data_IF_820512831337
#
_entry.id   IF_820512831337
#
_cell.length_a   1.000
_cell.length_b   1.000
_cell.length_c   1.000
_cell.angle_alpha   90.00
_cell.angle_beta   90.00
_cell.angle_gamma   90.00
#
_symmetry.space_group_name_H-M   'P 1'
#
loop_
_entity.id
_entity.type
_entity.pdbx_description
1 polymer ?
#
# COMPACT_ATOMS: atom_id res chain seq x y z
N UNK A 1 -11.90 0.45 33.07
CA UNK A 1 -11.53 0.07 31.07
C UNK A 1 -11.39 1.44 31.12
N UNK A 2 -9.67 2.12 30.78
CA UNK A 2 -9.68 3.31 30.06
C UNK A 2 -10.36 3.26 28.95
N UNK A 3 -11.58 4.31 28.48
CA UNK A 3 -12.19 4.60 26.99
C UNK A 3 -11.11 5.20 26.41
N UNK A 4 -10.16 4.75 25.79
CA UNK A 4 -9.29 5.30 24.93
C UNK A 4 -8.97 4.50 23.79
N UNK A 5 -9.60 5.91 22.78
CA UNK A 5 -9.31 5.35 21.39
C UNK A 5 -8.32 6.14 20.64
N UNK A 6 -7.18 5.18 20.13
CA UNK A 6 -6.05 5.77 19.24
C UNK A 6 -6.29 5.70 18.04
N UNK A 7 -5.90 6.52 16.88
CA UNK A 7 -6.43 6.87 15.71
C UNK A 7 -5.02 6.14 14.95
N UNK A 8 -5.64 5.86 13.90
CA UNK A 8 -4.22 5.48 12.81
C UNK A 8 -3.05 6.10 12.86
N UNK A 9 -1.96 6.07 12.60
CA UNK A 9 -1.03 6.97 12.22
C UNK A 9 -0.72 7.52 10.82
N UNK A 10 -2.11 7.91 10.52
CA UNK A 10 -2.37 8.80 9.01
C UNK A 10 -2.32 10.32 9.10
N UNK A 11 -0.96 10.66 8.55
CA UNK A 11 -0.94 11.95 8.68
C UNK A 11 -1.62 12.84 7.99
N UNK A 12 -2.44 13.10 7.06
CA UNK A 12 -3.13 13.87 6.01
C UNK A 12 -4.03 12.80 4.84
N UNK A 13 -4.68 13.43 4.00
CA UNK A 13 -5.26 12.59 3.21
C UNK A 13 -5.11 14.28 2.26
N UNK A 14 -4.93 13.92 0.75
CA UNK A 14 -5.08 15.15 -0.02
C UNK A 14 -6.12 14.62 -0.92
N UNK A 15 -7.14 15.44 -1.37
CA UNK A 15 -8.28 15.34 -2.35
C UNK A 15 -8.00 16.80 -3.12
N UNK A 16 -8.68 16.89 -4.33
CA UNK A 16 -8.65 17.79 -5.39
C UNK A 16 -7.47 17.91 -6.01
N UNK A 17 -6.47 17.64 -6.03
CA UNK A 17 -5.07 17.57 -6.28
C UNK A 17 -4.75 16.16 -7.23
N UNK A 18 -4.20 16.98 -8.66
CA UNK A 18 -3.74 15.41 -9.56
C UNK A 18 -2.45 15.05 -8.49
N UNK A 19 -2.33 14.06 -8.69
CA UNK A 19 -1.52 12.76 -8.12
C UNK A 19 0.22 13.34 -8.15
N UNK A 20 0.72 13.67 -9.30
CA UNK A 20 2.01 13.84 -9.65
C UNK A 20 2.21 15.55 -8.70
N UNK A 21 1.42 16.24 -8.75
CA UNK A 21 1.73 17.10 -7.65
C UNK A 21 2.07 16.94 -6.39
N UNK A 22 0.39 16.04 -5.84
CA UNK A 22 0.53 16.28 -4.68
C UNK A 22 1.74 14.92 -4.21
N UNK A 23 2.37 14.22 -4.25
CA UNK A 23 3.41 13.58 -4.61
C UNK A 23 4.44 14.49 -4.46
N UNK A 24 4.55 15.02 -5.69
CA UNK A 24 5.92 16.39 -5.54
C UNK A 24 5.79 16.86 -4.08
N UNK A 25 4.57 17.30 -4.01
CA UNK A 25 4.34 18.45 -2.95
C UNK A 25 4.82 17.70 -1.48
N UNK A 26 4.19 16.18 -1.37
CA UNK A 26 4.49 15.44 -0.13
C UNK A 26 6.16 15.34 0.19
N UNK A 27 6.69 14.84 -1.11
CA UNK A 27 7.92 14.20 -1.10
C UNK A 27 8.69 15.53 -0.58
N UNK A 28 8.72 16.78 -1.03
CA UNK A 28 9.45 17.99 -0.69
C UNK A 28 9.28 18.21 1.13
N UNK A 29 7.63 17.98 0.78
CA UNK A 29 7.58 18.03 2.72
C UNK A 29 7.89 17.03 3.96
N UNK A 30 8.41 15.95 3.23
CA UNK A 30 8.58 14.54 3.98
C UNK A 30 10.31 14.80 4.23
N UNK A 31 11.33 15.32 3.19
CA UNK A 31 12.72 15.62 2.49
C UNK A 31 13.09 14.60 2.28
N UNK A 32 12.17 13.33 1.80
CA UNK A 32 12.10 12.37 0.88
C UNK A 32 13.28 12.39 -0.47
N UNK A 33 14.45 11.52 -0.53
CA UNK A 33 15.07 11.63 -1.80
C UNK A 33 15.16 10.23 -2.57
N UNK A 34 14.35 8.95 -1.98
CA UNK A 34 14.42 7.84 -2.46
C UNK A 34 13.33 7.07 -2.75
N UNK A 35 12.62 7.19 -3.42
CA UNK A 35 11.35 6.83 -3.63
C UNK A 35 11.30 5.73 -4.56
N UNK A 36 10.47 4.58 -3.76
CA UNK A 36 9.68 3.45 -5.02
C UNK A 36 8.62 3.40 -4.96
N UNK A 37 7.89 2.77 -6.58
CA UNK A 37 6.87 2.73 -6.54
C UNK A 37 6.11 1.06 -6.50
N UNK A 38 5.23 1.08 -6.16
CA UNK A 38 4.51 -0.30 -6.13
C UNK A 38 3.10 -0.14 -6.72
N UNK A 39 2.96 -0.55 -8.32
CA UNK A 39 1.72 -0.77 -8.35
C UNK A 39 1.30 -1.78 -9.14
N UNK A 40 -0.16 -1.67 -9.07
CA UNK A 40 -0.84 -2.81 -10.06
C UNK A 40 -0.96 -2.63 -11.23
N UNK A 41 -0.63 -4.41 -12.19
CA UNK A 41 -0.03 -4.27 -13.19
C UNK A 41 -0.91 -3.67 -14.07
N UNK A 42 -2.65 -3.13 -13.97
CA UNK A 42 -2.98 -2.26 -14.47
C UNK A 42 -2.94 -1.17 -14.99
N UNK A 43 -2.53 -0.10 -13.98
CA UNK A 43 -1.86 0.91 -14.62
C UNK A 43 -0.70 1.20 -14.58
N UNK A 44 0.53 0.20 -14.19
CA UNK A 44 1.91 -0.06 -14.75
C UNK A 44 1.62 -0.60 -16.22
N UNK A 45 0.77 -1.25 -16.84
CA UNK A 45 1.07 -1.57 -18.35
C UNK A 45 -0.08 -1.14 -19.15
N UNK A 46 -0.92 -0.76 -18.88
CA UNK A 46 -2.30 -0.11 -19.95
C UNK A 46 -2.16 1.22 -19.48
N UNK A 47 -1.67 2.36 -18.89
CA UNK A 47 -2.33 3.66 -18.56
C UNK A 47 -0.33 4.16 -19.21
N UNK A 48 -0.30 5.63 -18.84
CA UNK A 48 0.80 6.51 -18.87
C UNK A 48 1.13 6.84 -17.21
N UNK A 49 0.48 6.52 -16.48
CA UNK A 49 0.55 7.38 -15.12
C UNK A 49 1.69 6.97 -14.43
N UNK A 50 2.08 5.65 -14.58
CA UNK A 50 3.94 5.12 -13.79
C UNK A 50 4.66 6.30 -14.60
N UNK A 51 4.70 6.33 -15.83
CA UNK A 51 5.59 7.37 -16.48
C UNK A 51 5.62 8.64 -16.56
N UNK A 52 4.48 8.83 -15.88
CA UNK A 52 4.36 10.60 -15.95
C UNK A 52 4.95 11.23 -14.02
N UNK A 53 4.67 10.04 -13.24
CA UNK A 53 5.08 9.92 -12.15
C UNK A 53 6.41 9.90 -11.93
N UNK A 54 7.09 8.70 -12.59
CA UNK A 54 8.22 8.81 -12.90
C UNK A 54 9.39 9.93 -13.55
N UNK A 55 8.21 10.30 -14.21
CA UNK A 55 8.99 11.91 -14.86
C UNK A 55 9.20 13.21 -13.96
N UNK A 56 7.82 12.91 -13.09
CA UNK A 56 7.75 13.80 -11.61
C UNK A 56 9.09 13.84 -10.56
N UNK A 57 9.06 12.62 -10.49
CA UNK A 57 9.91 12.19 -9.17
C UNK A 57 11.04 12.46 -10.01
N UNK A 58 11.76 12.28 -11.20
CA UNK A 58 13.36 12.83 -11.71
C UNK A 58 14.51 11.28 -11.03
N UNK A 59 15.20 12.11 -10.32
CA UNK A 59 16.41 11.50 -9.73
C UNK A 59 15.78 10.85 -8.26
N UNK A 60 14.82 11.26 -8.09
CA UNK A 60 14.37 10.64 -6.97
C UNK A 60 13.90 9.01 -6.83
N UNK A 61 13.31 8.79 -7.86
CA UNK A 61 12.67 7.51 -8.22
C UNK A 61 13.97 6.69 -8.56
N UNK A 62 13.83 5.38 -7.71
CA UNK A 62 14.79 4.56 -7.20
C UNK A 62 14.71 2.74 -7.95
N UNK A 63 12.95 2.69 -8.13
CA UNK A 63 12.42 1.48 -8.33
C UNK A 63 11.44 1.59 -8.35
N UNK A 64 10.51 0.25 -9.23
CA UNK A 64 9.16 0.28 -9.53
C UNK A 64 9.00 -1.57 -9.15
N UNK A 65 7.94 -1.89 -8.75
CA UNK A 65 7.50 -3.07 -8.49
C UNK A 65 5.82 -3.27 -8.92
N UNK A 66 5.67 -3.85 -10.00
CA UNK A 66 4.35 -3.62 -10.50
C UNK A 66 3.91 -4.93 -10.95
N UNK A 67 4.74 -6.07 -10.35
CA UNK A 67 3.75 -7.72 -10.62
C UNK A 67 3.29 -7.67 -9.56
N UNK A 68 2.76 -6.79 -8.63
CA UNK A 68 1.27 -7.05 -7.91
C UNK A 68 0.44 -8.11 -8.12
N UNK A 69 0.37 -9.38 -7.56
CA UNK A 69 -0.38 -10.38 -7.74
C UNK A 69 -1.89 -10.35 -6.79
N UNK A 70 -3.21 -10.51 -7.54
CA UNK A 70 -4.37 -10.59 -6.86
C UNK A 70 -4.29 -11.20 -5.47
N UNK A 71 -5.51 -10.59 -4.49
CA UNK A 71 -4.93 -11.29 -2.88
C UNK A 71 -3.66 -11.44 -2.42
N UNK A 72 -2.38 -10.70 -3.08
CA UNK A 72 -0.82 -10.64 -2.75
C UNK A 72 -0.82 -11.91 -1.80
N UNK A 73 -0.80 -13.09 -2.54
CA UNK A 73 0.52 -14.09 -2.36
C UNK A 73 1.49 -14.11 -1.26
N UNK A 74 2.00 -14.81 -0.06
CA UNK A 74 3.24 -14.84 0.45
C UNK A 74 4.51 -14.66 -0.35
N UNK A 75 4.30 -15.67 -1.30
CA UNK A 75 6.02 -15.46 -2.34
C UNK A 75 5.75 -14.48 -3.11
N UNK A 76 4.70 -13.10 -3.45
CA UNK A 76 4.50 -12.04 -3.84
C UNK A 76 5.15 -10.79 -3.26
N UNK A 77 4.85 -11.50 -2.13
CA UNK A 77 4.97 -9.97 -1.10
C UNK A 77 6.54 -10.26 -0.47
N UNK A 78 7.04 -11.12 -0.15
CA UNK A 78 8.38 -12.09 -0.34
C UNK A 78 9.23 -11.44 -1.40
N UNK A 79 8.63 -11.41 -3.02
CA UNK A 79 9.33 -10.89 -4.35
C UNK A 79 9.47 -9.03 -3.55
N UNK A 80 8.66 -8.88 -3.75
CA UNK A 80 8.51 -6.85 -3.35
C UNK A 80 9.11 -6.32 -2.05
N UNK A 81 8.88 -7.29 -1.31
CA UNK A 81 10.25 -6.49 -0.11
C UNK A 81 11.79 -6.85 -0.78
N UNK A 82 11.90 -8.15 -1.29
CA UNK A 82 13.61 -8.19 -1.56
C UNK A 82 13.47 -6.67 -2.69
N UNK A 83 12.55 -6.53 -3.44
CA UNK A 83 13.01 -5.37 -4.20
C UNK A 83 13.01 -4.52 -3.85
N UNK A 84 12.19 -3.84 -2.66
CA UNK A 84 12.25 -2.99 -1.83
C UNK A 84 13.59 -2.56 -1.37
N UNK A 85 14.15 -3.85 -0.39
CA UNK A 85 15.31 -4.18 0.29
C UNK A 85 16.69 -3.54 -0.51
N UNK A 86 16.42 -4.13 -1.81
CA UNK A 86 18.10 -4.10 -2.81
C UNK A 86 17.46 -2.18 -2.90
N UNK A 87 16.50 -1.66 -3.68
CA UNK A 87 16.85 0.07 -3.80
C UNK A 87 16.68 0.54 -2.55
N UNK A 88 16.67 0.29 -1.05
CA UNK A 88 16.82 1.14 0.32
C UNK A 88 15.83 2.43 -0.13
N UNK A 89 14.67 2.41 -0.32
CA UNK A 89 14.10 3.66 -0.53
C UNK A 89 13.78 4.54 1.02
N UNK A 90 13.20 5.69 1.04
CA UNK A 90 12.84 6.63 2.34
C UNK A 90 11.83 6.15 2.56
N UNK A 91 11.04 5.82 1.23
CA UNK A 91 9.44 6.17 1.28
C UNK A 91 8.82 5.22 -0.06
N UNK A 92 7.55 4.26 0.45
CA UNK A 92 6.87 3.94 -1.52
C UNK A 92 5.87 4.72 -1.34
N UNK A 93 5.52 4.75 -2.63
CA UNK A 93 4.12 5.09 -3.09
C UNK A 93 3.31 3.85 -4.14
N UNK A 94 2.35 3.70 -3.95
CA UNK A 94 1.74 2.75 -4.23
C UNK A 94 0.12 3.54 -5.10
N UNK A 95 0.25 2.98 -6.20
CA UNK A 95 -1.10 3.20 -6.96
C UNK A 95 -1.29 1.83 -7.06
N UNK A 96 -2.93 1.95 -6.78
CA UNK A 96 -3.92 0.81 -7.49
C UNK A 96 -4.60 0.79 -6.14
N UNK A 97 -5.69 -0.77 -6.20
CA UNK A 97 -6.66 -1.57 -5.46
C UNK A 97 -6.28 -1.61 -4.32
N UNK A 98 -6.72 -2.11 -3.40
CA UNK A 98 -6.52 -3.19 -1.95
C UNK A 98 -5.03 -4.06 -2.04
N UNK A 99 -5.19 -4.39 -2.83
CA UNK A 99 -3.77 -5.71 -3.73
C UNK A 99 -2.48 -4.91 -3.03
N UNK A 100 -2.26 -4.08 -4.02
CA UNK A 100 -0.53 -3.79 -4.03
C UNK A 100 -0.43 -2.53 -2.56
N UNK A 101 -1.58 -2.05 -2.04
CA UNK A 101 -1.47 -1.71 -0.48
C UNK A 101 -1.43 -2.32 0.38
N UNK A 102 -2.18 -3.09 0.46
CA UNK A 102 -1.95 -4.64 1.66
C UNK A 102 -0.59 -4.58 1.04
N UNK A 103 -0.23 -5.08 0.01
CA UNK A 103 0.74 -6.09 -0.60
C UNK A 103 2.20 -5.00 0.12
N UNK A 104 2.27 -3.88 0.48
CA UNK A 104 3.17 -2.84 0.87
C UNK A 104 2.65 -2.54 2.63
N UNK A 105 1.93 -2.95 2.91
CA UNK A 105 1.61 -2.80 4.34
C UNK A 105 2.79 -4.13 5.18
N UNK A 106 2.33 -5.35 4.09
CA UNK A 106 3.18 -6.38 4.81
C UNK A 106 4.62 -6.25 4.42
N UNK A 107 5.16 -5.60 3.51
CA UNK A 107 6.38 -5.28 3.21
C UNK A 107 7.35 -4.54 4.30
N UNK A 108 6.15 -3.30 5.00
CA UNK A 108 6.61 -2.38 5.63
C UNK A 108 7.32 -3.59 6.89
N UNK A 109 6.23 -4.13 7.38
CA UNK A 109 7.06 -5.45 8.01
C UNK A 109 8.02 -6.34 8.02
N UNK A 110 8.30 -6.53 6.84
CA UNK A 110 9.63 -7.79 6.27
C UNK A 110 10.54 -6.75 6.48
N UNK A 111 10.39 -5.59 6.04
CA UNK A 111 11.30 -4.61 6.10
C UNK A 111 12.01 -4.27 7.68
N UNK A 112 11.07 -4.14 8.60
CA UNK A 112 11.14 -3.41 9.58
C UNK A 112 11.70 -5.18 10.82
N UNK A 113 11.45 -5.64 10.60
CA UNK A 113 11.57 -7.32 11.25
C UNK A 113 12.72 -8.26 10.89
N UNK A 114 13.39 -7.61 9.63
CA UNK A 114 14.30 -8.32 8.93
C UNK A 114 13.84 -9.61 8.01
N UNK A 115 12.76 -9.75 7.71
CA UNK A 115 11.72 -11.06 7.02
C UNK A 115 12.36 -10.87 5.53
N UNK A 116 13.02 -11.61 5.03
CA UNK A 116 13.34 -12.16 3.79
C UNK A 116 12.30 -13.60 3.54
N UNK A 117 11.44 -14.32 4.59
CA UNK A 117 11.23 -15.59 4.01
C UNK A 117 9.35 -15.99 3.93
N UNK A 118 9.10 -16.63 3.50
CA UNK A 118 7.78 -17.16 3.49
C UNK A 118 7.84 -17.65 5.28
N UNK A 119 8.75 -18.90 5.83
CA UNK A 119 8.44 -18.68 6.68
C UNK A 119 8.69 -17.51 7.79
N UNK A 120 9.11 -16.60 7.74
CA UNK A 120 9.63 -15.35 8.56
C UNK A 120 8.27 -14.92 8.73
N UNK A 121 7.21 -14.45 7.48
CA UNK A 121 6.18 -13.91 7.26
C UNK A 121 4.94 -14.79 8.31
N UNK A 122 4.83 -15.72 8.02
CA UNK A 122 4.06 -16.70 8.92
C UNK A 122 4.15 -16.84 10.12
N UNK A 123 5.69 -16.80 10.70
CA UNK A 123 5.67 -16.49 12.55
C UNK A 123 4.80 -15.29 12.91
N UNK A 124 5.09 -14.36 11.97
CA UNK A 124 4.02 -12.94 12.81
C UNK A 124 3.27 -13.10 11.91
N UNK A 125 1.95 -13.64 11.44
CA UNK A 125 1.08 -13.77 10.73
C UNK A 125 -0.12 -14.05 12.35
N UNK A 126 -0.83 -13.26 12.09
CA UNK A 126 -2.18 -12.89 13.36
C UNK A 126 -1.62 -12.64 14.24
N UNK A 127 -0.23 -11.65 14.32
CA UNK A 127 0.41 -11.09 15.65
C UNK A 127 0.26 -9.48 15.26
N UNK A 128 -0.07 -8.51 16.32
CA UNK A 128 0.48 -7.46 16.20
C UNK A 128 1.95 -7.25 16.33
N UNK A 129 2.51 -6.76 15.40
CA UNK A 129 3.87 -5.82 15.42
C UNK A 129 3.63 -4.25 15.69
N UNK A 130 4.40 -4.33 17.34
CA UNK A 130 5.02 -3.18 17.42
C UNK A 130 6.00 -2.40 17.16
N UNK A 131 7.43 -2.96 16.36
CA UNK A 131 8.17 -2.10 15.87
C UNK A 131 8.11 -1.15 14.96
N UNK A 132 8.27 -0.10 14.85
CA UNK A 132 8.18 0.87 13.72
C UNK A 132 8.54 0.85 12.61
N UNK A 133 8.12 0.69 11.45
CA UNK A 133 8.91 0.86 10.29
C UNK A 133 9.61 1.94 9.80
N UNK A 134 10.67 2.29 9.33
CA UNK A 134 11.16 3.74 9.36
C UNK A 134 10.82 3.73 7.56
N UNK A 135 10.33 2.95 6.95
CA UNK A 135 9.59 2.58 5.30
C UNK A 135 8.55 2.95 5.33
N UNK A 136 8.25 4.44 5.41
CA UNK A 136 6.56 4.34 5.22
C UNK A 136 5.80 4.53 4.08
N UNK A 137 4.25 4.71 4.02
CA UNK A 137 4.06 4.46 2.30
C UNK A 137 3.18 5.80 2.26
N UNK A 138 3.06 6.22 1.19
CA UNK A 138 1.93 6.88 0.18
C UNK A 138 0.75 6.25 -0.24
N UNK A 139 -0.51 6.17 -0.05
CA UNK A 139 -0.87 5.47 -0.93
C UNK A 139 -1.98 6.36 -1.70
N UNK A 140 -2.21 5.81 -2.87
CA UNK A 140 -2.93 6.69 -4.33
C UNK A 140 -4.03 5.61 -4.87
N UNK A 141 -5.10 5.15 -3.89
CA UNK A 141 -5.44 4.58 -4.38
C UNK A 141 -7.17 4.57 -5.17
N UNK A 142 -6.88 3.41 -6.02
CA UNK A 142 -7.82 3.58 -7.54
C UNK A 142 -9.16 2.40 -7.36
N UNK A 143 -9.45 2.25 -6.20
CA UNK A 143 -10.58 1.19 -5.63
C UNK A 143 -11.56 1.99 -4.63
N UNK A 144 -12.79 1.78 -4.08
CA UNK A 144 -13.06 1.85 -2.46
C UNK A 144 -13.05 0.59 -1.95
N UNK A 145 -11.80 0.28 -1.53
CA UNK A 145 -11.55 -0.95 -0.93
C UNK A 145 -11.07 -0.57 0.95
N UNK A 146 -10.93 0.66 0.62
CA UNK A 146 -10.40 1.20 2.37
C UNK A 146 -9.79 1.35 2.87
N UNK A 147 -8.76 0.31 2.41
CA UNK A 147 -7.59 -0.71 2.80
C UNK A 147 -6.37 0.68 3.69
N UNK A 148 -6.69 2.28 2.90
CA UNK A 148 -5.38 2.71 2.91
C UNK A 148 -5.87 3.69 4.17
N UNK A 149 -6.83 3.16 4.93
CA UNK A 149 -7.22 3.90 6.06
C UNK A 149 -6.94 2.68 7.57
N UNK A 150 -6.44 1.78 7.47
CA UNK A 150 -6.15 0.35 8.23
C UNK A 150 -5.00 0.37 8.30
N UNK A 151 -5.18 0.06 9.65
CA UNK A 151 -3.05 -0.62 10.33
C UNK A 151 -3.20 -2.78 9.64
N UNK A 152 -4.31 -3.03 9.19
CA UNK A 152 -4.06 -4.66 8.53
C UNK A 152 -3.56 -4.61 7.46
N UNK A 153 -2.77 -5.40 6.83
CA UNK A 153 -2.79 -6.14 5.28
C UNK A 153 -2.94 -7.59 5.61
N UNK A 154 -3.60 -8.04 4.54
CA UNK A 154 -3.76 -9.27 4.19
C UNK A 154 -2.54 -9.83 3.23
N UNK A 155 -2.59 -10.99 3.29
CA UNK A 155 -1.73 -12.01 2.42
C UNK A 155 -1.98 -13.36 2.23
N UNK A 156 -2.06 -14.09 1.13
CA UNK A 156 -2.38 -15.45 0.92
C UNK A 156 -1.52 -16.42 0.79
N UNK A 157 -1.51 -17.18 1.62
CA UNK A 157 -1.08 -18.63 1.88
C UNK A 157 -1.78 -19.49 0.67
N UNK A 158 -1.09 -19.38 -0.38
CA UNK A 158 -1.51 -19.95 -1.39
C UNK A 158 -2.08 -21.58 -1.03
N UNK A 159 -0.62 -22.23 -0.49
CA UNK A 159 -1.06 -23.50 0.00
C UNK A 159 -2.06 -24.24 0.73
N UNK A 160 -2.19 -22.90 1.69
CA UNK A 160 -3.35 -23.25 2.43
C UNK A 160 -4.75 -22.68 1.71
N UNK A 161 -4.84 -21.87 1.32
CA UNK A 161 -5.77 -21.53 1.06
C UNK A 161 -7.01 -20.29 1.09
N UNK A 162 -5.83 -19.78 2.55
CA UNK A 162 -5.63 -19.13 3.84
C UNK A 162 -5.41 -17.39 3.83
N UNK A 163 -6.25 -16.43 3.86
CA UNK A 163 -5.96 -15.13 3.35
C UNK A 163 -5.56 -14.66 5.41
N UNK A 164 -4.32 -14.88 5.13
CA UNK A 164 -3.31 -14.61 6.81
C UNK A 164 -3.46 -12.65 7.01
N UNK A 165 -3.72 -12.61 8.17
CA UNK A 165 -3.42 -11.17 8.27
C UNK A 165 -1.84 -10.58 9.29
N UNK A 166 -2.07 -9.56 9.04
CA UNK A 166 -0.85 -8.25 9.39
C UNK A 166 -1.45 -7.29 10.20
N UNK A 167 -0.65 -7.29 11.54
CA UNK A 167 -1.17 -5.83 12.15
C UNK A 167 0.40 -4.94 12.39
N UNK A 168 0.10 -3.81 12.11
CA UNK A 168 1.52 -3.22 12.85
C UNK A 168 0.89 -1.70 12.64
N UNK A 169 1.46 -0.84 14.28
CA UNK A 169 1.03 0.25 14.20
C UNK A 169 1.28 1.30 12.85
N UNK A 170 2.32 1.33 12.33
CA UNK A 170 2.91 1.76 11.55
C UNK A 170 2.73 2.06 10.05
N UNK A 171 2.08 0.23 9.94
CA UNK A 171 1.91 -0.05 8.43
C UNK A 171 0.56 0.66 7.55
N UNK A 172 -0.35 1.53 8.48
CA UNK A 172 -1.16 2.43 8.08
C UNK A 172 -0.32 3.58 7.26
N UNK A 173 -0.59 3.58 5.93
CA UNK A 173 -0.51 4.39 5.49
C UNK A 173 -0.10 6.05 5.55
N UNK A 174 1.19 6.23 5.43
CA UNK A 174 1.03 8.15 5.65
C UNK A 174 0.36 8.82 5.71
N UNK A 175 0.36 8.94 4.40
CA UNK A 175 -0.58 9.90 3.59
C UNK A 175 -1.04 8.72 2.46
N UNK A 176 -2.59 9.55 2.22
CA UNK A 176 -3.59 9.65 1.47
C UNK A 176 -3.85 10.27 0.04
N UNK A 177 -3.74 9.52 -1.40
CA UNK A 177 -3.93 10.79 -2.06
C UNK A 177 -5.00 10.17 -2.85
N UNK A 178 -6.15 11.35 -3.02
CA UNK A 178 -7.22 10.79 -3.69
C UNK A 178 -7.17 11.23 -5.07
N UNK A 179 -6.65 11.04 -6.14
CA UNK A 179 -7.05 11.51 -7.91
C UNK A 179 -7.94 10.45 -8.10
N UNK A 180 -9.35 10.89 -7.99
CA UNK A 180 -10.69 10.34 -8.62
C UNK A 180 -10.23 10.40 -10.50
N UNK A 181 -9.10 10.80 -11.24
CA UNK A 181 -8.52 10.38 -12.59
C UNK A 181 -8.33 9.23 -13.11
N UNK A 182 -7.36 8.62 -11.91
CA UNK A 182 -6.74 6.79 -11.34
C UNK A 182 -7.84 6.05 -11.36
N UNK A 183 -8.86 6.60 -11.05
CA UNK A 183 -9.71 5.46 -10.79
C UNK A 183 -10.69 5.08 -12.11
N UNK A 184 -10.59 5.96 -13.33
CA UNK A 184 -10.93 5.74 -14.79
C UNK A 184 -10.54 4.71 -15.27
N UNK A 185 -9.31 4.48 -14.58
CA UNK A 185 -8.43 2.65 -15.14
C UNK A 185 -9.35 1.92 -14.33
N UNK A 186 -9.84 1.74 -14.13
CA UNK A 186 -10.15 0.83 -12.91
C UNK A 186 -11.34 -0.30 -13.67
N UNK A 187 -11.88 -1.55 -13.91
CA UNK A 187 -12.63 -2.04 -14.50
C UNK A 187 -14.08 -1.73 -13.48
N UNK A 188 -14.86 -1.91 -14.51
CA UNK A 188 -16.23 -1.31 -14.08
C UNK A 188 -16.69 -2.33 -12.55
N UNK A 189 -16.80 -3.79 -13.12
CA UNK A 189 -16.33 -4.65 -12.11
C UNK A 189 -15.79 -4.63 -10.72
N UNK A 190 -14.55 -4.30 -11.11
CA UNK A 190 -13.84 -3.78 -9.70
C UNK A 190 -14.24 -2.91 -8.88
N UNK A 191 -15.08 -1.77 -10.10
CA UNK A 191 -15.12 -0.21 -9.10
C UNK A 191 -16.58 -0.58 -8.11
N UNK A 192 -17.74 -1.54 -9.14
CA UNK A 192 -19.03 -1.70 -8.23
C UNK A 192 -18.73 -2.55 -7.26
N UNK A 193 -18.03 -3.47 -7.64
CA UNK A 193 -17.90 -4.56 -6.20
C UNK A 193 -16.99 -4.03 -5.13
N UNK A 194 -15.99 -3.07 -4.85
CA UNK A 194 -15.23 -2.66 -4.32
C UNK A 194 -16.67 -1.21 -3.52
N UNK A 195 -17.42 -1.03 -4.28
CA UNK A 195 -18.30 0.03 -3.89
C UNK A 195 -19.45 -0.22 -3.15
N UNK A 196 -19.97 -1.84 -3.41
CA UNK A 196 -20.66 -2.56 -2.34
C UNK A 196 -20.08 -3.50 -1.26
N UNK A 197 -19.08 -3.65 -1.39
CA UNK A 197 -18.17 -3.34 0.13
C UNK A 197 -18.07 -2.13 0.86
N UNK A 198 -18.10 -1.39 0.40
CA UNK A 198 -17.74 -0.03 1.43
C UNK A 198 -19.35 -0.51 2.07
N UNK A 199 -20.40 -0.50 1.57
CA UNK A 199 -21.74 -0.41 1.52
C UNK A 199 -21.82 -1.08 2.84
N UNK A 200 -21.40 -3.09 3.15
CA UNK A 200 -21.55 -3.87 3.31
C UNK A 200 -20.51 -3.43 4.84
N UNK A 201 -19.05 -3.04 4.75
CA UNK A 201 -18.63 -2.61 5.61
C UNK A 201 -19.24 -1.50 7.12
N UNK A 202 -20.15 -0.81 5.97
CA UNK A 202 -20.54 0.36 6.91
C UNK A 202 -21.77 -0.38 7.79
N UNK A 203 -22.56 -1.16 7.18
CA UNK A 203 -23.59 -1.86 8.27
C UNK A 203 -23.07 -2.87 8.95
N UNK A 204 -21.98 -3.52 8.33
CA UNK A 204 -21.45 -4.28 9.71
C UNK A 204 -21.19 -3.73 11.09
N UNK A 205 -20.85 -2.43 10.66
CA UNK A 205 -20.12 -1.06 11.67
C UNK A 205 -21.47 -0.57 12.68
N UNK A 206 -22.67 -0.90 11.97
CA UNK A 206 -23.86 -0.34 12.79
C UNK A 206 -24.00 -1.34 14.14
#
# INVERSE_FOLDING_TARGET
MENTYTYSPLDRVIWDTPATEAILNEINRLGVERVFIVSSSTISNKTDEILKIKNTLGSKFVGLFDSCIPHSPLENVIDCANSVQQNNPDIIITIGGGTPIDTVKVVQLCHSLGITTIEGLKKISNKHQKKVSKIRQIAIPTTLSGGEYSIIGGAMDTKKQLKERYTGNDICPQVVILDPKLTLHTPDWLWLSTAIRSVDHAVEGL
#
